data_IF_054280710726
#
_entry.id   IF_054280710726
#
_cell.length_a   1.000
_cell.length_b   1.000
_cell.length_c   1.000
_cell.angle_alpha   90.00
_cell.angle_beta   90.00
_cell.angle_gamma   90.00
#
_symmetry.space_group_name_H-M   'P 1'
#
loop_
_entity.id
_entity.type
_entity.pdbx_description
1 polymer ?
#
# COMPACT_ATOMS: atom_id res chain seq x y z
N UNK A 1 -16.27 9.50 33.50
CA UNK A 1 -16.20 10.00 31.63
C UNK A 1 -15.11 9.77 31.09
N UNK A 2 -15.31 8.61 30.49
CA UNK A 2 -13.88 8.71 29.76
C UNK A 2 -13.97 8.84 28.47
N UNK A 3 -13.60 9.67 27.73
CA UNK A 3 -14.08 10.07 26.06
C UNK A 3 -12.80 9.16 25.22
N UNK A 4 -14.14 8.05 24.48
CA UNK A 4 -13.55 7.56 23.76
C UNK A 4 -13.66 8.14 22.14
N UNK A 5 -12.17 8.90 22.32
CA UNK A 5 -11.69 9.44 20.64
C UNK A 5 -11.44 8.39 20.22
N UNK A 6 -12.61 7.94 19.13
CA UNK A 6 -12.64 6.97 17.58
C UNK A 6 -11.50 8.04 16.95
N UNK A 7 -10.11 7.67 16.46
CA UNK A 7 -9.53 8.46 15.65
C UNK A 7 -10.08 7.81 14.64
N UNK A 8 -11.05 8.35 13.94
CA UNK A 8 -11.69 8.42 12.41
C UNK A 8 -10.75 8.64 11.35
N UNK A 9 -9.16 7.89 11.00
CA UNK A 9 -8.22 8.12 10.63
C UNK A 9 -8.58 7.36 9.11
N UNK A 10 -9.33 7.33 9.03
CA UNK A 10 -9.59 6.16 7.21
C UNK A 10 -10.25 7.14 6.22
N UNK A 11 -9.83 8.07 5.52
CA UNK A 11 -10.10 9.12 4.25
C UNK A 11 -8.79 9.85 3.64
N UNK A 12 -7.82 9.33 3.03
CA UNK A 12 -6.84 9.80 2.75
C UNK A 12 -5.77 9.11 2.36
N UNK A 13 -5.69 7.58 2.08
CA UNK A 13 -4.43 7.10 2.03
C UNK A 13 -4.16 7.13 0.41
N UNK A 14 -4.20 7.94 -0.15
CA UNK A 14 -3.19 7.84 -1.96
C UNK A 14 -2.36 6.95 -1.55
N UNK A 15 -1.63 6.10 -2.67
CA UNK A 15 -0.81 4.98 -2.58
C UNK A 15 0.58 5.23 -2.69
N UNK A 16 1.11 6.67 -1.83
CA UNK A 16 2.81 6.62 -1.65
C UNK A 16 2.89 5.64 -0.24
N UNK A 17 3.51 5.03 -0.40
CA UNK A 17 4.34 3.86 0.77
C UNK A 17 4.56 4.79 1.61
N UNK A 18 5.38 6.38 1.35
CA UNK A 18 6.24 6.74 2.08
C UNK A 18 5.46 7.25 3.13
N UNK A 19 4.29 7.81 2.84
CA UNK A 19 3.47 8.69 3.91
C UNK A 19 3.14 8.20 4.80
N UNK A 20 2.39 6.54 4.24
CA UNK A 20 1.73 5.48 5.50
C UNK A 20 2.82 5.03 6.55
N UNK A 21 3.99 5.23 6.09
CA UNK A 21 5.27 4.45 7.03
C UNK A 21 5.45 5.12 7.89
N UNK A 22 5.27 7.13 7.05
CA UNK A 22 5.94 7.84 8.56
C UNK A 22 4.89 7.74 9.56
N UNK A 23 3.39 8.22 9.06
CA UNK A 23 2.34 7.81 10.47
C UNK A 23 2.68 6.54 11.04
N UNK A 24 2.22 5.93 11.12
CA UNK A 24 2.40 4.41 11.66
C UNK A 24 3.75 5.05 12.63
N UNK A 25 4.65 4.97 12.22
CA UNK A 25 5.98 4.60 12.97
C UNK A 25 6.23 5.64 14.11
N UNK A 26 5.66 6.84 13.62
CA UNK A 26 5.49 7.61 14.93
C UNK A 26 4.19 7.35 15.74
N UNK A 27 2.75 6.79 15.44
CA UNK A 27 2.31 6.33 16.17
C UNK A 27 2.73 5.34 17.19
N UNK A 28 3.37 4.59 16.51
CA UNK A 28 3.69 2.89 17.07
C UNK A 28 4.72 3.10 17.84
N UNK A 29 5.53 4.17 17.71
CA UNK A 29 6.88 4.24 19.02
C UNK A 29 6.47 5.66 19.82
N UNK A 30 5.32 6.00 19.72
CA UNK A 30 4.75 7.18 20.98
C UNK A 30 3.74 5.42 22.00
N UNK A 31 2.85 5.05 21.11
CA UNK A 31 2.16 3.96 22.02
C UNK A 31 3.17 2.92 23.01
N UNK A 32 4.20 2.72 22.26
CA UNK A 32 4.97 1.70 23.05
C UNK A 32 6.07 2.59 24.00
N UNK A 33 6.38 3.70 23.82
CA UNK A 33 6.84 4.28 24.99
C UNK A 33 5.52 4.83 26.10
N UNK A 34 4.59 5.02 25.70
CA UNK A 34 3.50 4.75 26.60
C UNK A 34 3.18 3.70 27.37
N UNK A 35 3.60 2.76 27.04
CA UNK A 35 3.33 1.08 27.56
C UNK A 35 4.37 1.31 28.48
N UNK A 36 5.89 1.55 28.04
CA UNK A 36 6.80 1.10 28.56
C UNK A 36 6.71 2.72 30.12
N UNK A 37 6.42 3.36 30.04
CA UNK A 37 6.50 4.37 30.86
C UNK A 37 5.13 4.11 31.97
N UNK A 38 4.25 3.89 30.78
CA UNK A 38 2.51 2.79 32.58
C UNK A 38 3.34 1.86 33.07
N UNK A 39 4.06 1.12 32.45
CA UNK A 39 4.58 -0.31 33.52
C UNK A 39 5.89 0.09 34.02
N UNK A 40 6.20 1.00 34.43
CA UNK A 40 7.39 1.62 34.83
C UNK A 40 8.79 0.76 34.60
N UNK A 41 8.59 0.33 32.91
CA UNK A 41 9.89 0.02 32.45
C UNK A 41 10.98 1.01 32.42
N UNK A 42 12.38 0.76 32.47
CA UNK A 42 13.68 1.22 31.64
C UNK A 42 13.64 0.93 30.58
N UNK A 43 13.93 2.11 29.82
CA UNK A 43 14.37 2.05 28.20
C UNK A 43 15.36 2.68 27.56
N UNK A 44 15.64 2.50 26.66
CA UNK A 44 16.70 3.30 25.81
C UNK A 44 15.75 3.47 24.55
N UNK A 45 15.44 5.02 24.33
CA UNK A 45 14.52 5.30 23.12
C UNK A 45 15.24 5.10 21.60
N UNK A 46 16.66 5.06 21.94
CA UNK A 46 17.35 4.98 20.70
C UNK A 46 16.90 3.60 19.92
N UNK A 47 17.12 2.34 21.02
CA UNK A 47 16.81 0.68 20.87
C UNK A 47 15.25 0.81 20.52
N UNK A 48 14.49 1.37 21.18
CA UNK A 48 12.98 1.31 20.77
C UNK A 48 13.00 1.81 19.36
N UNK A 49 13.24 2.87 19.36
CA UNK A 49 13.21 3.45 17.40
C UNK A 49 13.84 2.38 16.67
N UNK A 50 14.92 2.11 16.64
CA UNK A 50 15.29 0.73 15.67
C UNK A 50 14.82 -0.53 15.63
N UNK A 51 14.25 -0.58 16.87
CA UNK A 51 13.11 -1.82 16.99
C UNK A 51 12.30 -2.08 16.02
N UNK A 52 11.50 -0.99 16.36
CA UNK A 52 10.14 -0.29 15.52
C UNK A 52 10.42 -0.27 14.43
N UNK A 53 11.56 0.65 13.59
CA UNK A 53 11.78 0.67 12.14
C UNK A 53 12.73 -0.89 11.53
N UNK A 54 12.67 -1.66 12.39
CA UNK A 54 13.05 -3.40 12.08
C UNK A 54 12.31 -3.60 11.66
N UNK A 55 11.42 -3.79 12.75
CA UNK A 55 9.81 -4.78 12.71
C UNK A 55 8.83 -3.68 11.40
N UNK A 56 8.89 -2.50 11.17
CA UNK A 56 8.33 -2.04 10.14
C UNK A 56 8.77 -2.89 8.66
N UNK A 57 10.19 -2.34 8.95
CA UNK A 57 10.77 -2.81 7.75
C UNK A 57 10.75 -4.06 7.28
N UNK A 58 10.45 -5.05 8.31
CA UNK A 58 10.66 -7.01 7.82
C UNK A 58 8.99 -6.77 7.82
N UNK A 59 8.00 -6.26 7.99
CA UNK A 59 7.03 -6.64 7.74
C UNK A 59 6.63 -5.96 6.01
N UNK A 60 7.45 -4.97 5.74
CA UNK A 60 6.84 -4.33 4.76
C UNK A 60 7.73 -5.20 3.44
N UNK A 61 9.16 -5.58 3.75
CA UNK A 61 10.26 -6.44 3.05
C UNK A 61 9.62 -7.77 2.51
N UNK A 62 9.06 -8.71 3.58
CA UNK A 62 8.76 -9.32 3.44
C UNK A 62 7.17 -9.99 2.50
N UNK A 63 6.65 -8.97 2.55
CA UNK A 63 5.64 -9.03 1.36
C UNK A 63 4.66 -9.18 2.24
N UNK A 64 4.47 -9.55 3.53
CA UNK A 64 3.21 -10.13 4.59
C UNK A 64 1.91 -8.78 4.48
N UNK A 65 2.22 -7.55 4.26
CA UNK A 65 1.73 -5.98 4.32
C UNK A 65 1.03 -6.38 3.12
N UNK A 66 1.75 -6.76 2.16
CA UNK A 66 0.81 -6.82 0.63
C UNK A 66 0.35 -7.68 0.29
N UNK A 67 0.23 -8.84 1.21
CA UNK A 67 -0.59 -10.27 0.95
C UNK A 67 -1.63 -10.10 1.74
N UNK A 68 -1.63 -9.09 3.09
CA UNK A 68 -2.46 -9.14 3.74
C UNK A 68 -3.52 -8.38 3.39
N UNK A 69 -3.51 -7.44 2.64
CA UNK A 69 -3.64 -6.60 1.70
C UNK A 69 -4.89 -7.17 0.73
N UNK A 70 -4.14 -7.83 -0.06
CA UNK A 70 -4.80 -8.63 -1.04
C UNK A 70 -5.79 -9.67 -0.60
N UNK A 71 -5.66 -10.34 0.55
CA UNK A 71 -6.76 -10.80 0.78
C UNK A 71 -8.05 -10.37 1.50
N UNK A 72 -7.80 -9.34 1.71
CA UNK A 72 -8.77 -8.41 2.63
C UNK A 72 -8.75 -7.59 2.14
N UNK A 73 -8.96 -7.41 0.56
CA UNK A 73 -8.81 -6.80 -0.53
C UNK A 73 -10.60 -5.32 -0.38
N UNK A 74 -11.73 -5.58 0.22
CA UNK A 74 -12.35 -5.41 0.16
C UNK A 74 -12.57 -3.90 1.61
N UNK A 75 -11.65 -4.35 2.55
CA UNK A 75 -11.55 -3.13 3.46
C UNK A 75 -10.29 -2.35 3.24
N UNK A 76 -8.99 -2.63 2.62
CA UNK A 76 -8.20 -1.71 2.11
C UNK A 76 -7.91 -1.09 0.87
N UNK A 77 -8.98 -2.00 0.13
CA UNK A 77 -8.89 -0.83 -1.47
C UNK A 77 -10.30 -0.52 -1.49
N UNK A 78 -10.12 1.03 -1.91
CA UNK A 78 -11.35 1.42 -2.80
C UNK A 78 -11.45 1.15 -4.16
N UNK A 79 -12.56 0.67 -4.64
CA UNK A 79 -13.06 0.65 -6.23
C UNK A 79 -13.38 2.58 -6.78
N UNK A 80 -12.53 2.25 -7.90
CA UNK A 80 -12.68 4.20 -8.26
C UNK A 80 -13.39 3.86 -9.53
N UNK A 81 -14.85 3.66 -9.77
CA UNK A 81 -15.00 3.50 -11.09
C UNK A 81 -14.78 4.72 -11.80
N UNK A 82 -14.63 6.17 -11.27
CA UNK A 82 -14.07 7.16 -12.22
C UNK A 82 -12.47 7.38 -12.81
N UNK A 83 -12.03 6.75 -12.16
CA UNK A 83 -10.26 6.63 -12.41
C UNK A 83 -10.59 5.70 -13.58
N UNK A 84 -10.69 4.65 -13.82
CA UNK A 84 -11.44 3.54 -14.82
C UNK A 84 -11.78 4.25 -15.88
N UNK A 85 -12.61 5.19 -16.19
CA UNK A 85 -13.17 5.86 -16.77
C UNK A 85 -12.12 6.71 -17.61
N UNK A 86 -11.14 7.67 -16.95
CA UNK A 86 -10.56 8.49 -16.94
C UNK A 86 -8.75 7.51 -17.94
N UNK A 87 -8.42 6.52 -17.45
CA UNK A 87 -7.75 5.99 -18.04
C UNK A 87 -8.07 5.18 -19.05
N UNK A 88 -9.57 4.89 -19.33
CA UNK A 88 -9.69 4.16 -21.06
C UNK A 88 -9.98 5.80 -21.82
N UNK A 89 -10.28 6.80 -21.61
CA UNK A 89 -10.47 8.06 -22.36
C UNK A 89 -8.79 8.79 -22.72
N UNK A 90 -8.04 8.08 -21.80
CA UNK A 90 -6.75 8.53 -22.20
C UNK A 90 -6.14 7.34 -23.44
N UNK A 91 -6.17 6.12 -23.10
CA UNK A 91 -5.79 5.36 -24.14
C UNK A 91 -6.36 5.33 -25.52
N UNK A 92 -8.11 5.68 -25.33
CA UNK A 92 -8.88 5.94 -26.14
C UNK A 92 -8.29 6.69 -27.01
N UNK A 93 -7.57 8.24 -26.53
CA UNK A 93 -7.22 9.30 -27.11
C UNK A 93 -5.89 8.74 -28.05
N UNK A 94 -4.98 7.71 -28.22
CA UNK A 94 -3.74 6.93 -28.40
C UNK A 94 -2.67 7.62 -26.99
N UNK A 95 -3.54 7.89 -25.89
CA UNK A 95 -1.77 8.19 -25.23
C UNK A 95 -1.15 7.12 -24.82
N UNK A 96 0.17 7.05 -24.50
CA UNK A 96 0.44 6.05 -23.64
C UNK A 96 0.85 5.94 -22.26
N UNK A 97 0.23 4.83 -21.73
CA UNK A 97 0.14 5.39 -19.84
C UNK A 97 1.29 3.95 -19.56
N UNK A 98 1.84 4.71 -17.98
CA UNK A 98 2.76 3.68 -17.33
C UNK A 98 2.50 4.07 -15.88
N UNK A 99 3.14 2.90 -15.46
CA UNK A 99 2.81 2.80 -13.54
C UNK A 99 4.24 3.17 -13.41
N UNK A 100 4.67 4.21 -12.59
CA UNK A 100 5.76 4.07 -11.42
C UNK A 100 5.52 3.74 -10.27
N UNK A 101 6.16 3.00 -9.29
CA UNK A 101 5.61 2.07 -8.16
C UNK A 101 6.67 1.72 -7.11
N UNK A 102 6.79 2.01 -5.99
CA UNK A 102 8.15 1.22 -5.09
C UNK A 102 7.27 0.18 -4.74
N UNK A 103 6.36 -0.34 -5.02
CA UNK A 103 5.48 -1.94 -4.56
C UNK A 103 5.95 -2.56 -6.01
N UNK A 104 5.95 -4.01 -5.18
CA UNK A 104 6.34 -5.28 -5.98
C UNK A 104 5.23 -5.96 -7.16
N UNK A 105 5.57 -5.97 -8.34
CA UNK A 105 5.01 -6.39 -9.38
C UNK A 105 3.34 -6.84 -8.88
N UNK A 106 3.55 -7.80 -8.14
CA UNK A 106 2.51 -9.02 -7.84
C UNK A 106 1.47 -8.38 -7.29
N UNK A 107 1.65 -7.38 -6.21
CA UNK A 107 1.09 -6.73 -5.26
C UNK A 107 -0.08 -5.49 -6.06
N UNK A 108 0.95 -4.83 -7.39
CA UNK A 108 0.17 -3.90 -8.01
C UNK A 108 -0.71 -4.05 -8.65
N UNK A 109 -0.48 -5.94 -9.38
CA UNK A 109 -1.36 -6.15 -9.84
C UNK A 109 -2.22 -6.97 -9.74
N UNK A 110 -2.70 -7.42 -8.27
CA UNK A 110 -3.35 -7.63 -7.62
C UNK A 110 -4.49 -6.72 -7.05
N UNK A 111 -3.55 -5.26 -6.87
CA UNK A 111 -4.49 -4.08 -6.67
C UNK A 111 -5.24 -2.85 -7.66
N UNK A 112 -4.53 -3.27 -8.94
CA UNK A 112 -5.43 -3.18 -9.97
C UNK A 112 -6.30 -3.40 -10.74
N UNK A 113 -6.56 -5.24 -10.53
CA UNK A 113 -7.22 -5.73 -10.85
C UNK A 113 -8.68 -5.81 -10.16
N UNK A 114 -8.25 -5.57 -8.67
CA UNK A 114 -9.11 -4.79 -7.66
C UNK A 114 -10.01 -4.04 -8.16
N UNK A 115 -9.07 -2.64 -8.20
CA UNK A 115 -9.60 -1.14 -8.23
C UNK A 115 -10.55 -1.15 -9.59
N UNK A 116 -10.41 -1.98 -10.91
CA UNK A 116 -10.42 -1.66 -11.90
C UNK A 116 -11.87 -2.79 -12.43
N UNK A 117 -11.85 -3.77 -11.75
CA UNK A 117 -12.74 -4.57 -12.01
C UNK A 117 -14.49 -3.75 -11.60
N UNK A 118 -15.15 -4.15 -12.70
CA UNK A 118 -16.42 -3.98 -12.92
C UNK A 118 -17.47 -5.26 -12.67
N UNK A 119 -18.45 -5.17 -12.72
CA UNK A 119 -19.25 -6.31 -12.20
C UNK A 119 -19.90 -6.81 -13.84
N UNK A 120 -19.93 -6.46 -15.01
CA UNK A 120 -19.69 -6.94 -16.39
C UNK A 120 -19.43 -6.06 -17.41
N UNK A 121 -18.47 -6.68 -17.91
CA UNK A 121 -17.64 -6.07 -19.90
C UNK A 121 -16.01 -7.02 -19.57
N UNK A 122 -16.09 -7.95 -20.01
CA UNK A 122 -14.80 -8.87 -19.44
C UNK A 122 -13.52 -8.66 -19.93
N UNK A 123 -13.96 -7.56 -21.37
CA UNK A 123 -12.79 -7.62 -22.64
C UNK A 123 -11.80 -6.34 -22.45
N UNK A 124 -12.41 -4.83 -21.65
CA UNK A 124 -11.60 -3.77 -21.68
C UNK A 124 -10.26 -3.59 -20.47
N UNK A 125 -11.03 -4.78 -19.49
CA UNK A 125 -10.37 -4.83 -18.06
C UNK A 125 -9.15 -5.12 -18.16
N UNK A 126 -8.80 -6.24 -18.80
CA UNK A 126 -7.57 -6.87 -19.17
C UNK A 126 -6.22 -6.10 -19.42
N UNK A 127 -7.07 -5.37 -21.05
CA UNK A 127 -6.38 -4.31 -21.75
C UNK A 127 -5.83 -3.39 -20.81
N UNK A 128 -6.11 -2.59 -20.06
CA UNK A 128 -6.10 -1.53 -19.07
C UNK A 128 -5.35 -1.91 -18.38
N UNK A 129 -5.34 -3.36 -17.41
CA UNK A 129 -4.46 -3.79 -16.62
C UNK A 129 -3.18 -3.60 -17.33
N UNK A 130 -2.91 -4.39 -18.51
CA UNK A 130 -1.71 -4.35 -19.43
C UNK A 130 -0.97 -3.14 -19.94
N UNK A 131 -1.81 -2.48 -20.26
CA UNK A 131 -1.10 -1.09 -20.40
C UNK A 131 -0.25 -0.68 -19.17
N UNK A 132 -0.94 -0.44 -17.72
CA UNK A 132 -0.48 0.22 -16.88
C UNK A 132 1.11 -0.43 -16.55
N UNK A 133 1.03 -1.69 -17.37
CA UNK A 133 2.26 -2.53 -16.84
C UNK A 133 3.73 -2.17 -17.50
N UNK A 134 3.48 -1.12 -18.22
CA UNK A 134 4.93 -1.27 -19.11
C UNK A 134 5.90 -0.17 -18.20
N UNK A 135 6.99 -0.60 -17.67
CA UNK A 135 8.26 -0.15 -17.34
C UNK A 135 8.55 0.10 -15.79
N UNK A 136 9.72 -0.25 -15.62
CA UNK A 136 10.27 -0.30 -14.00
C UNK A 136 9.54 -0.26 -12.44
N UNK A 137 9.58 -1.90 -12.26
CA UNK A 137 9.87 -2.72 -11.27
C UNK A 137 11.14 -3.14 -11.95
N UNK A 138 12.52 -2.27 -10.96
CA UNK A 138 13.86 -2.63 -11.22
C UNK A 138 13.80 -3.87 -10.57
N UNK A 139 13.65 -5.10 -11.22
CA UNK A 139 14.22 -6.62 -10.94
C UNK A 139 15.21 -6.83 -11.69
N UNK A 140 16.57 -7.48 -11.23
CA UNK A 140 17.80 -7.65 -11.82
C UNK A 140 17.35 -8.71 -12.66
N UNK A 141 17.81 -8.54 -13.60
CA UNK A 141 18.13 -9.98 -14.91
C UNK A 141 18.87 -10.68 -14.38
N UNK A 142 18.27 -11.66 -13.72
CA UNK A 142 19.10 -13.00 -13.62
C UNK A 142 17.89 -14.21 -14.49
N UNK A 143 18.37 -13.25 -15.55
CA UNK A 143 18.50 -14.56 -16.83
C UNK A 143 19.74 -15.76 -16.29
N UNK A 144 19.11 -16.56 -15.75
CA UNK A 144 20.22 -17.89 -15.89
C UNK A 144 19.66 -19.05 -16.05
N UNK A 145 20.33 -19.97 -17.00
CA UNK A 145 20.02 -20.89 -17.68
C UNK A 145 19.67 -22.09 -17.09
#
# INVERSE_FOLDING_TARGET
MKTSQSFSALSLLSSSSVFFLIQIKACLIADIVQHFVDAKLEFDARYVYQDVNRAIQYVHNSGLVHRGILAGSPRYLVKNDQLFRFLKMLKDKGKKLFLLTNSPFYFVDGEMRFMLQRKREEGDELSLCEIVKKELCGENLTEND
#
